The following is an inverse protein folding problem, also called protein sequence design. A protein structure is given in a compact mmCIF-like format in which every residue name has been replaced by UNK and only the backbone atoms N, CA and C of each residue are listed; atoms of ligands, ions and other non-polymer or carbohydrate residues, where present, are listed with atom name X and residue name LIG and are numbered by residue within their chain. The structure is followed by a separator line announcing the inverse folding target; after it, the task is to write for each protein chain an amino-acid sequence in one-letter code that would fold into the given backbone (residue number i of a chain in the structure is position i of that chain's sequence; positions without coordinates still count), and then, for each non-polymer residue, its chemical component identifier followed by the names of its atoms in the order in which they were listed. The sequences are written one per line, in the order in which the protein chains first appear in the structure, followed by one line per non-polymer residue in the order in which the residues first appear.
data_IF_930296734296
#
_entry.id   IF_930296734296
#
_cell.length_a   1.000
_cell.length_b   1.000
_cell.length_c   1.000
_cell.angle_alpha   90.00
_cell.angle_beta   90.00
_cell.angle_gamma   90.00
#
_symmetry.space_group_name_H-M   'P 1'
#
loop_
_entity.id
_entity.type
_entity.pdbx_description
1 polymer ?
#
# COMPACT_ATOMS: atom_id res chain seq x y z
N UNK A 1 22.53 16.38 1.63
CA UNK A 1 20.91 15.56 1.15
C UNK A 1 21.35 14.44 0.34
N UNK A 2 21.68 14.46 -0.76
CA UNK A 2 21.96 13.26 -1.33
C UNK A 2 22.96 12.33 -1.53
N UNK A 3 23.88 12.59 -0.07
CA UNK A 3 24.30 11.49 0.39
C UNK A 3 23.98 10.70 1.20
N UNK A 4 23.08 11.84 2.11
CA UNK A 4 22.20 10.86 3.56
C UNK A 4 20.66 10.18 2.68
N UNK A 5 20.32 10.37 1.60
CA UNK A 5 19.06 9.96 1.01
C UNK A 5 19.92 8.35 0.14
N UNK A 6 21.04 8.36 -0.25
CA UNK A 6 21.89 7.20 -0.61
C UNK A 6 21.73 6.16 0.13
N UNK A 7 22.59 6.93 1.59
CA UNK A 7 23.09 6.00 2.92
C UNK A 7 21.44 5.16 3.24
N UNK A 8 20.38 6.17 3.12
CA UNK A 8 18.97 5.76 3.67
C UNK A 8 18.80 4.52 2.82
N UNK A 9 18.81 4.82 1.19
CA UNK A 9 18.21 3.87 0.64
C UNK A 9 19.33 2.25 0.41
N UNK A 10 20.52 2.85 1.25
CA UNK A 10 21.11 1.67 1.14
C UNK A 10 20.80 0.18 2.42
N UNK A 11 20.60 1.44 3.31
CA UNK A 11 20.59 1.15 5.15
C UNK A 11 19.23 0.02 4.64
N UNK A 12 17.96 0.54 3.72
CA UNK A 12 16.75 -0.66 3.47
C UNK A 12 16.80 -1.39 2.78
N UNK A 13 17.75 -1.61 1.85
CA UNK A 13 18.62 -2.85 1.19
C UNK A 13 18.77 -3.67 1.89
N UNK A 14 20.30 -3.21 2.21
CA UNK A 14 20.56 -4.22 3.68
C UNK A 14 19.91 -4.92 4.83
N UNK A 15 18.60 -4.11 4.90
CA UNK A 15 17.53 -4.19 6.09
C UNK A 15 17.01 -5.39 5.50
N UNK A 16 16.25 -5.52 3.76
CA UNK A 16 15.86 -6.36 3.32
C UNK A 16 16.58 -7.74 2.84
N UNK A 17 17.76 -7.39 2.22
CA UNK A 17 19.19 -8.75 2.56
C UNK A 17 19.18 -9.85 3.72
N UNK A 18 19.19 -8.82 4.71
CA UNK A 18 19.41 -9.57 6.34
C UNK A 18 18.29 -10.29 6.83
N UNK A 19 17.14 -9.61 6.55
CA UNK A 19 16.00 -10.00 7.27
C UNK A 19 15.58 -11.72 5.80
N UNK A 20 15.73 -11.46 4.70
CA UNK A 20 15.52 -12.13 3.38
C UNK A 20 16.90 -13.58 4.04
N UNK A 21 17.96 -13.63 4.00
CA UNK A 21 19.36 -14.46 4.79
C UNK A 21 18.82 -15.02 6.04
N UNK A 22 18.31 -14.34 6.66
CA UNK A 22 17.66 -15.01 8.07
C UNK A 22 16.83 -15.83 8.20
N UNK A 23 15.57 -15.26 7.19
CA UNK A 23 14.17 -16.27 7.34
C UNK A 23 14.51 -17.77 6.80
N UNK A 24 15.65 -17.38 5.01
CA UNK A 24 15.87 -18.18 4.31
C UNK A 24 16.51 -19.27 5.22
N UNK A 25 17.74 -18.50 5.71
CA UNK A 25 18.60 -19.66 6.64
C UNK A 25 17.62 -20.60 7.61
N UNK A 26 16.84 -20.26 8.69
CA UNK A 26 16.10 -20.69 9.52
C UNK A 26 14.95 -21.78 8.95
N UNK A 27 14.47 -21.70 7.87
CA UNK A 27 13.56 -22.06 7.27
C UNK A 27 14.02 -23.68 6.27
N UNK A 28 15.39 -22.92 6.12
CA UNK A 28 15.98 -24.40 5.06
C UNK A 28 16.42 -25.24 6.38
N UNK A 29 17.11 -24.36 7.68
CA UNK A 29 17.48 -25.30 8.66
C UNK A 29 16.53 -26.74 9.25
N UNK A 30 14.93 -25.66 9.35
CA UNK A 30 13.98 -26.57 9.52
C UNK A 30 13.47 -27.52 8.30
N UNK A 31 13.54 -26.93 7.16
CA UNK A 31 13.06 -28.02 6.50
C UNK A 31 13.78 -29.32 6.01
N UNK A 32 15.25 -28.73 5.88
CA UNK A 32 16.13 -30.17 6.17
C UNK A 32 16.46 -30.81 7.11
N UNK A 33 15.47 -31.10 8.28
CA UNK A 33 15.71 -31.28 9.68
C UNK A 33 14.97 -32.54 9.59
N UNK A 34 15.59 -33.61 9.48
CA UNK A 34 15.31 -34.92 9.28
C UNK A 34 14.53 -35.40 8.28
N UNK A 35 13.47 -36.11 7.97
CA UNK A 35 12.63 -36.66 6.74
C UNK A 35 11.57 -35.76 6.54
N UNK A 36 11.68 -34.51 6.83
CA UNK A 36 10.60 -33.14 7.33
C UNK A 36 10.14 -33.08 5.56
N UNK A 37 11.35 -32.70 4.46
CA UNK A 37 11.38 -32.42 3.34
C UNK A 37 10.64 -33.27 2.57
N UNK A 38 10.81 -34.84 3.28
CA UNK A 38 9.81 -35.54 2.79
C UNK A 38 8.68 -36.05 3.05
N UNK A 39 8.26 -35.54 4.16
CA UNK A 39 6.94 -35.58 4.88
C UNK A 39 6.14 -34.68 3.96
N UNK A 40 6.57 -33.38 3.88
CA UNK A 40 6.12 -32.45 3.26
C UNK A 40 5.84 -32.13 1.50
N UNK A 41 7.02 -32.93 1.30
CA UNK A 41 6.64 -33.30 -0.38
C UNK A 41 5.56 -34.40 -0.97
N UNK A 42 5.66 -35.58 -0.25
CA UNK A 42 5.15 -37.15 -0.40
C UNK A 42 3.96 -37.06 0.63
N UNK A 43 3.84 -36.50 2.03
CA UNK A 43 3.04 -37.55 2.76
C UNK A 43 1.73 -36.02 2.93
N UNK A 44 2.15 -34.59 2.57
CA UNK A 44 1.34 -33.31 3.26
C UNK A 44 1.18 -32.53 2.75
N UNK A 45 -0.60 -33.23 1.63
CA UNK A 45 -1.18 -32.12 0.66
C UNK A 45 -1.43 -30.84 1.22
N UNK A 46 -1.30 -30.40 2.11
CA UNK A 46 -1.94 -29.12 2.84
C UNK A 46 -0.68 -27.84 2.19
N UNK A 47 0.84 -28.08 1.81
CA UNK A 47 1.45 -27.29 1.77
C UNK A 47 1.67 -27.71 0.52
N UNK A 48 1.16 -26.95 -0.77
CA UNK A 48 1.25 -27.28 -2.54
C UNK A 48 2.50 -26.59 -2.36
N UNK A 49 3.69 -27.03 -3.16
CA UNK A 49 4.86 -26.44 -3.88
C UNK A 49 5.73 -26.02 -2.96
N UNK A 50 6.46 -26.98 -2.02
CA UNK A 50 7.04 -26.49 -0.41
C UNK A 50 8.68 -25.62 -1.79
N UNK A 51 8.84 -25.69 -2.87
CA UNK A 51 9.85 -25.21 -3.59
C UNK A 51 9.79 -23.69 -4.12
N UNK A 52 8.35 -23.42 -4.29
CA UNK A 52 8.28 -21.78 -4.09
C UNK A 52 8.06 -20.94 -3.09
N UNK A 53 7.44 -21.91 -2.03
CA UNK A 53 7.58 -21.27 -0.77
C UNK A 53 8.97 -20.89 -0.29
N UNK A 54 9.60 -21.94 -0.56
CA UNK A 54 10.98 -22.01 0.57
C UNK A 54 12.09 -20.50 -0.26
N UNK A 55 11.49 -20.39 -2.15
CA UNK A 55 12.34 -19.34 -3.10
C UNK A 55 11.68 -17.89 -2.99
N UNK A 56 10.93 -18.09 -3.62
CA UNK A 56 9.99 -16.53 -4.36
C UNK A 56 9.22 -16.33 -3.55
N UNK A 57 8.73 -17.08 -2.25
CA UNK A 57 7.58 -16.35 -1.76
C UNK A 57 8.44 -15.86 -0.58
N UNK A 58 9.43 -16.64 0.36
CA UNK A 58 9.99 -15.80 0.79
C UNK A 58 10.31 -14.48 0.48
N UNK A 59 10.79 -14.28 -0.79
CA UNK A 59 11.64 -12.96 -1.28
C UNK A 59 9.97 -12.04 -1.29
N UNK A 60 9.54 -12.25 -2.30
CA UNK A 60 8.03 -11.33 -1.76
C UNK A 60 7.67 -11.03 -0.55
N UNK A 61 7.57 -11.86 0.85
CA UNK A 61 7.43 -11.66 1.90
C UNK A 61 8.49 -10.63 2.36
N UNK A 62 9.62 -10.70 2.25
CA UNK A 62 10.77 -10.04 2.42
C UNK A 62 10.55 -8.80 2.35
N UNK A 63 10.27 -8.69 0.82
CA UNK A 63 10.05 -7.54 0.08
C UNK A 63 8.93 -6.48 0.82
N UNK A 64 7.73 -7.38 1.08
CA UNK A 64 6.46 -6.77 1.56
C UNK A 64 6.65 -5.99 3.12
N UNK A 65 7.54 -7.01 3.61
CA UNK A 65 7.50 -6.23 5.44
C UNK A 65 8.42 -4.99 5.27
N UNK A 66 10.00 -5.13 4.26
CA UNK A 66 10.19 -4.15 4.21
C UNK A 66 10.05 -2.84 3.77
N UNK A 67 9.03 -2.71 2.44
CA UNK A 67 8.35 -1.70 1.96
C UNK A 67 7.12 -1.25 2.85
N UNK A 68 6.82 -1.74 3.67
CA UNK A 68 6.13 -1.25 4.25
C UNK A 68 6.77 -0.92 5.73
N UNK A 69 7.65 -1.61 6.21
CA UNK A 69 8.58 -0.67 7.04
C UNK A 69 8.84 0.98 6.78
N UNK A 70 9.72 1.12 5.86
CA UNK A 70 10.19 1.94 4.94
C UNK A 70 9.01 3.03 4.36
N UNK A 71 7.94 2.99 4.30
CA UNK A 71 6.60 3.40 3.69
C UNK A 71 5.97 4.09 5.16
N UNK A 72 6.13 3.52 6.11
CA UNK A 72 5.60 3.93 7.88
C UNK A 72 6.65 4.87 8.01
N UNK A 73 7.86 4.47 8.02
CA UNK A 73 8.36 5.18 8.85
C UNK A 73 9.21 6.42 8.14
N UNK A 74 9.31 6.64 7.26
CA UNK A 74 10.09 7.78 6.33
C UNK A 74 8.74 9.03 6.62
N UNK A 75 7.72 8.79 6.22
CA UNK A 75 6.63 9.80 7.11
C UNK A 75 6.35 10.19 8.46
N UNK A 76 6.60 9.45 8.89
CA UNK A 76 6.41 9.64 10.60
C UNK A 76 7.56 10.42 10.98
N UNK A 77 8.69 10.21 10.59
CA UNK A 77 10.11 10.68 10.73
C UNK A 77 10.07 12.27 10.32
N UNK A 78 9.20 12.26 8.39
CA UNK A 78 9.43 13.53 7.93
C UNK A 78 8.18 14.49 8.70
N UNK A 79 7.07 13.63 9.99
CA UNK A 79 6.51 14.90 10.30
C UNK A 79 6.48 15.08 11.53
N UNK A 80 7.36 14.31 12.40
CA UNK A 80 8.27 14.89 13.93
C UNK A 80 9.11 16.15 13.18
N UNK A 81 9.97 15.49 12.30
CA UNK A 81 10.80 16.86 11.59
C UNK A 81 10.05 18.29 11.63
N UNK A 82 9.45 18.10 10.49
CA UNK A 82 8.00 19.04 10.37
C UNK A 82 7.49 20.20 11.05
N UNK A 83 7.20 19.45 12.05
CA UNK A 83 6.29 19.30 13.35
C UNK A 83 7.37 20.51 14.33
N UNK A 84 8.52 20.05 15.08
CA UNK A 84 9.58 20.56 15.29
C UNK A 84 10.19 21.85 14.52
N UNK A 85 10.44 21.86 13.50
CA UNK A 85 11.06 23.22 13.11
C UNK A 85 9.58 24.22 12.71
N UNK A 86 8.37 23.70 12.58
CA UNK A 86 7.24 24.97 12.50
C UNK A 86 7.03 24.97 13.99
N UNK A 87 7.19 24.26 15.12
CA UNK A 87 7.11 24.79 16.46
C UNK A 87 7.82 25.91 16.93
N UNK A 88 9.52 25.62 16.32
CA UNK A 88 10.41 26.46 17.07
C UNK A 88 10.28 27.99 15.96
N UNK A 89 9.88 27.96 14.65
CA UNK A 89 9.72 29.69 14.30
C UNK A 89 8.65 30.11 14.09
N UNK A 90 7.39 29.45 14.30
CA UNK A 90 6.05 30.27 14.01
C UNK A 90 5.01 29.54 15.41
N UNK A 91 5.41 29.17 16.38
CA UNK A 91 4.57 28.80 17.34
C UNK A 91 3.95 27.69 16.96
N UNK A 92 3.22 27.14 18.16
CA UNK A 92 2.99 25.85 18.09
C UNK A 92 1.18 25.76 17.43
N UNK A 93 0.47 26.57 16.95
CA UNK A 93 -0.68 26.85 16.98
C UNK A 93 -0.86 26.20 15.30
N UNK A 94 -0.24 26.57 14.50
CA UNK A 94 -0.02 26.07 13.08
C UNK A 94 0.08 25.01 12.62
N UNK A 95 1.60 23.91 13.14
CA UNK A 95 1.10 23.01 13.04
C UNK A 95 0.29 21.82 14.08
N UNK A 96 -0.75 22.57 15.03
CA UNK A 96 -1.55 22.12 15.43
C UNK A 96 -2.98 21.73 14.60
N UNK A 97 -2.84 22.99 14.04
CA UNK A 97 -4.01 22.92 12.49
C UNK A 97 -3.66 22.02 11.74
N UNK A 98 -2.71 22.12 10.93
CA UNK A 98 -2.15 21.16 10.65
C UNK A 98 -2.36 19.33 10.44
N UNK A 99 -1.47 18.83 11.84
CA UNK A 99 -2.06 18.17 12.32
C UNK A 99 -3.08 17.55 12.55
N UNK A 100 -4.16 18.13 13.05
CA UNK A 100 -4.99 17.56 12.94
C UNK A 100 -5.95 17.76 11.91
N UNK A 101 -5.87 18.39 10.74
CA UNK A 101 -6.10 18.50 9.52
C UNK A 101 -5.93 16.65 8.76
N UNK A 102 -4.88 16.63 9.28
CA UNK A 102 -4.28 15.54 8.46
C UNK A 102 -4.53 13.99 9.48
N UNK A 103 -4.87 14.10 10.26
CA UNK A 103 -5.41 13.43 11.64
C UNK A 103 -7.12 12.86 10.88
N UNK A 104 -7.58 14.14 11.03
CA UNK A 104 -9.22 13.75 10.21
C UNK A 104 -9.51 13.15 8.88
N UNK A 105 -8.25 14.08 7.91
CA UNK A 105 -8.23 13.69 6.24
C UNK A 105 -7.76 12.45 6.33
N UNK A 106 -6.75 12.13 7.43
CA UNK A 106 -6.19 10.51 7.25
C UNK A 106 -7.34 9.40 7.54
N UNK A 107 -8.66 9.68 8.77
CA UNK A 107 -9.41 8.88 9.07
C UNK A 107 -10.29 8.62 7.87
N UNK A 108 -10.91 10.22 7.65
CA UNK A 108 -12.07 10.22 6.37
C UNK A 108 -11.34 9.32 5.07
N UNK A 109 -10.53 9.33 4.44
CA UNK A 109 -9.58 8.81 3.68
C UNK A 109 -9.79 7.41 3.66
N UNK A 110 -9.21 6.52 4.85
CA UNK A 110 -8.87 5.52 5.22
C UNK A 110 -10.33 4.73 5.78
N UNK A 111 -11.17 5.41 6.05
CA UNK A 111 -12.94 5.03 6.38
C UNK A 111 -13.62 4.82 4.60
N UNK A 112 -13.09 5.85 3.65
CA UNK A 112 -13.83 5.62 2.05
C UNK A 112 -12.78 4.56 1.35
N UNK A 113 -11.89 4.02 1.88
CA UNK A 113 -10.93 2.83 0.91
C UNK A 113 -11.44 1.56 1.54
N UNK A 114 -11.73 1.51 3.02
CA UNK A 114 -12.22 0.31 3.36
C UNK A 114 -12.79 -0.64 2.62
N UNK A 115 -14.18 -0.48 1.91
CA UNK A 115 -14.11 -1.00 0.93
C UNK A 115 -14.06 -2.28 0.09
N UNK A 116 -12.76 -1.19 -0.82
CA UNK A 116 -11.46 -1.94 -1.69
C UNK A 116 -10.92 -3.03 -0.91
N UNK A 117 -11.14 -3.67 -0.10
CA UNK A 117 -10.60 -5.14 0.44
C UNK A 117 -11.90 -6.55 0.13
N UNK A 118 -13.07 -5.63 0.08
CA UNK A 118 -13.91 -6.66 0.07
C UNK A 118 -13.95 -6.85 -1.70
N UNK A 119 -13.94 -5.92 -1.97
CA UNK A 119 -13.90 -5.96 -3.61
C UNK A 119 -12.69 -6.72 -3.85
N UNK A 120 -11.71 -6.34 -3.72
CA UNK A 120 -10.19 -7.43 -3.91
C UNK A 120 -10.66 -9.10 -3.69
N UNK A 121 -11.30 -8.99 -2.12
CA UNK A 121 -11.52 -10.66 -2.29
C UNK A 121 -12.39 -11.06 -3.55
N UNK A 122 -13.61 -10.29 -4.18
CA UNK A 122 -14.62 -10.95 -4.89
C UNK A 122 -14.01 -11.12 -6.02
N UNK A 123 -13.03 -10.24 -6.08
CA UNK A 123 -12.40 -9.90 -7.73
C UNK A 123 -11.34 -11.31 -7.49
N UNK A 124 -10.81 -11.64 -6.61
CA UNK A 124 -9.92 -13.28 -6.13
C UNK A 124 -11.08 -14.29 -6.14
N UNK A 125 -12.06 -14.38 -5.89
CA UNK A 125 -13.09 -15.12 -6.02
C UNK A 125 -13.52 -15.11 -7.36
N UNK A 126 -13.73 -14.11 -8.06
CA UNK A 126 -14.43 -14.22 -9.34
C UNK A 126 -12.99 -14.92 -10.23
N UNK A 127 -11.78 -14.70 -9.99
CA UNK A 127 -11.23 -15.22 -10.76
C UNK A 127 -10.77 -16.84 -10.48
N UNK A 128 -10.95 -16.99 -9.34
CA UNK A 128 -10.84 -18.71 -8.94
C UNK A 128 -11.84 -19.35 -9.71
N UNK A 129 -13.09 -18.88 -9.86
CA UNK A 129 -14.11 -19.34 -10.25
C UNK A 129 -13.61 -19.42 -11.98
N UNK A 130 -13.26 -18.86 -12.63
CA UNK A 130 -12.96 -18.45 -13.85
C UNK A 130 -12.06 -19.50 -14.07
N UNK A 131 -10.94 -19.69 -13.74
CA UNK A 131 -9.97 -20.13 -13.53
C UNK A 131 -10.36 -21.95 -13.38
N UNK A 132 -11.23 -22.54 -12.79
CA UNK A 132 -11.84 -23.69 -12.19
C UNK A 132 -12.56 -24.13 -13.31
N UNK A 133 -13.13 -23.36 -14.09
CA UNK A 133 -14.16 -23.51 -15.00
C UNK A 133 -13.48 -23.92 -15.98
N UNK A 134 -12.36 -23.48 -16.63
CA UNK A 134 -11.08 -23.09 -17.43
C UNK A 134 -9.75 -25.14 -17.05
N UNK A 135 -9.82 -24.92 -15.84
CA UNK A 135 -9.06 -26.22 -15.34
C UNK A 135 -10.36 -27.47 -15.70
N UNK A 136 -11.49 -27.54 -15.30
CA UNK A 136 -12.54 -28.08 -15.68
C UNK A 136 -12.90 -28.88 -17.12
N UNK A 137 -12.67 -27.67 -18.42
CA UNK A 137 -12.51 -28.02 -19.88
C UNK A 137 -11.22 -28.79 -19.78
N UNK A 138 -10.31 -28.70 -19.90
CA UNK A 138 -8.66 -29.42 -19.28
C UNK A 138 -9.39 -31.02 -19.00
N UNK A 139 -9.64 -30.85 -18.04
CA UNK A 139 -9.68 -32.27 -17.16
C UNK A 139 -10.49 -33.11 -18.40
N UNK A 140 -11.83 -32.66 -18.72
CA UNK A 140 -12.67 -33.62 -19.82
C UNK A 140 -12.74 -33.05 -21.19
N UNK A 141 -11.69 -32.90 -21.56
CA UNK A 141 -11.31 -32.25 -22.59
C UNK A 141 -11.63 -33.84 -23.62
N UNK A 142 -11.83 -35.01 -23.34
CA UNK A 142 -11.87 -36.47 -24.13
C UNK A 142 -13.35 -36.29 -24.31
N UNK A 143 -14.21 -36.42 -23.30
CA UNK A 143 -15.72 -36.32 -22.83
C UNK A 143 -16.43 -35.31 -24.02
N UNK A 144 -16.18 -33.88 -23.88
CA UNK A 144 -16.06 -32.75 -24.47
C UNK A 144 -16.49 -33.05 -25.85
N UNK A 145 -14.91 -33.58 -26.69
CA UNK A 145 -14.89 -33.64 -27.79
C UNK A 145 -15.95 -34.85 -28.49
N UNK A 146 -15.76 -36.14 -27.40
CA UNK A 146 -16.25 -36.63 -27.95
C UNK A 146 -18.41 -36.97 -28.49
N UNK A 147 -18.42 -36.00 -27.22
CA UNK A 147 -20.05 -35.49 -27.37
C UNK A 147 -20.62 -34.43 -28.41
N UNK A 148 -19.52 -33.49 -28.52
CA UNK A 148 -19.18 -32.05 -29.34
C UNK A 148 -19.81 -30.67 -28.92
N UNK A 149 -19.37 -31.03 -27.51
CA UNK A 149 -20.53 -30.07 -26.67
C UNK A 149 -19.83 -28.94 -26.52
N UNK A 150 -18.48 -28.59 -27.57
CA UNK A 150 -17.92 -27.41 -27.52
C UNK A 150 -18.60 -25.88 -27.37
N UNK A 151 -19.60 -25.88 -27.91
CA UNK A 151 -20.29 -25.10 -28.14
C UNK A 151 -21.24 -24.25 -26.34
N UNK A 152 -21.71 -25.39 -25.84
CA UNK A 152 -22.07 -25.01 -24.05
C UNK A 152 -20.75 -25.03 -23.66
N UNK A 153 -19.74 -25.34 -23.45
CA UNK A 153 -18.47 -25.47 -22.82
C UNK A 153 -18.31 -23.53 -23.05
N UNK A 154 -18.32 -23.29 -24.65
CA UNK A 154 -17.57 -22.11 -24.85
C UNK A 154 -18.77 -21.01 -24.16
N UNK A 155 -20.35 -21.43 -24.08
CA UNK A 155 -21.25 -20.73 -23.53
C UNK A 155 -20.74 -20.03 -21.99
N UNK A 156 -20.61 -21.26 -21.37
CA UNK A 156 -19.79 -21.62 -19.63
C UNK A 156 -18.78 -20.67 -19.57
N UNK A 157 -18.15 -20.94 -20.22
CA UNK A 157 -16.58 -20.09 -19.96
C UNK A 157 -16.97 -18.74 -19.91
N UNK A 158 -17.77 -18.02 -21.01
CA UNK A 158 -18.21 -16.63 -21.49
C UNK A 158 -18.67 -16.33 -20.07
N UNK A 159 -19.54 -17.17 -19.99
CA UNK A 159 -20.53 -16.39 -18.62
C UNK A 159 -19.67 -16.28 -17.32
N UNK A 160 -18.56 -17.34 -16.86
CA UNK A 160 -18.08 -16.86 -15.98
C UNK A 160 -16.98 -15.38 -16.19
N UNK A 161 -16.30 -15.81 -17.53
CA UNK A 161 -15.62 -14.63 -17.63
C UNK A 161 -15.98 -12.67 -18.00
N UNK A 162 -17.45 -12.67 -18.34
CA UNK A 162 -18.32 -11.77 -18.45
C UNK A 162 -18.54 -11.47 -17.14
N UNK A 163 -19.02 -11.96 -15.80
CA UNK A 163 -19.16 -11.96 -14.62
C UNK A 163 -17.96 -11.51 -13.89
N UNK A 164 -16.46 -11.92 -14.14
CA UNK A 164 -15.39 -11.17 -13.68
C UNK A 164 -15.24 -9.96 -14.54
N UNK A 165 -15.71 -10.07 -15.85
CA UNK A 165 -15.26 -8.53 -16.23
C UNK A 165 -16.34 -7.63 -15.91
N UNK A 166 -17.45 -7.71 -15.46
CA UNK A 166 -19.10 -6.75 -14.91
C UNK A 166 -18.28 -6.17 -13.44
N UNK A 167 -17.71 -7.25 -12.92
CA UNK A 167 -17.08 -7.03 -11.41
C UNK A 167 -15.86 -5.84 -11.70
N UNK A 168 -14.48 -6.53 -12.50
CA UNK A 168 -13.85 -5.12 -12.40
C UNK A 168 -14.05 -3.78 -13.57
N UNK A 169 -14.99 -3.88 -14.06
CA UNK A 169 -15.60 -2.55 -14.65
C UNK A 169 -15.99 -1.92 -13.26
N UNK A 170 -16.92 -2.21 -12.40
CA UNK A 170 -17.50 -1.60 -10.76
C UNK A 170 -16.15 -1.25 -9.82
N UNK A 171 -15.03 -2.58 -10.19
CA UNK A 171 -14.17 -1.89 -9.29
C UNK A 171 -13.36 -0.83 -10.16
N UNK A 172 -13.17 -1.04 -10.87
CA UNK A 172 -12.28 0.19 -11.77
C UNK A 172 -12.96 1.68 -11.67
N UNK A 173 -14.37 2.01 -11.99
CA UNK A 173 -15.45 2.99 -12.11
C UNK A 173 -15.17 3.40 -10.36
N UNK A 174 -14.82 2.62 -9.22
CA UNK A 174 -14.73 2.84 -7.43
C UNK A 174 -13.52 3.50 -7.41
N UNK A 175 -12.54 2.64 -7.83
CA UNK A 175 -11.10 2.80 -7.78
C UNK A 175 -11.02 4.62 -8.36
N UNK A 176 -11.46 4.75 -9.55
CA UNK A 176 -11.36 6.51 -10.49
C UNK A 176 -11.89 7.25 -9.63
N UNK A 177 -13.10 7.14 -8.93
CA UNK A 177 -13.96 8.08 -8.10
C UNK A 177 -13.12 8.25 -7.14
N UNK A 178 -12.46 7.09 -6.15
CA UNK A 178 -12.33 7.44 -5.19
C UNK A 178 -10.21 7.97 -5.29
N UNK A 179 -9.52 7.59 -6.10
CA UNK A 179 -8.82 8.72 -6.79
C UNK A 179 -9.19 10.12 -7.27
N UNK A 180 -10.44 10.75 -7.46
CA UNK A 180 -10.68 11.98 -7.90
C UNK A 180 -10.46 12.56 -6.02
N UNK A 181 -11.48 11.85 -4.79
CA UNK A 181 -11.48 12.06 -3.47
C UNK A 181 -10.64 12.50 -3.17
N UNK A 182 -9.67 11.62 -3.63
CA UNK A 182 -7.99 11.47 -2.50
C UNK A 182 -7.63 13.22 -2.93
N UNK A 183 -7.41 13.22 -4.75
CA UNK A 183 -6.61 14.16 -5.43
C UNK A 183 -7.24 15.43 -4.60
N UNK A 184 -8.45 15.40 -4.48
CA UNK A 184 -9.43 16.51 -3.96
C UNK A 184 -8.53 17.19 -2.05
N UNK A 185 -8.79 15.94 -1.44
CA UNK A 185 -8.98 16.52 0.08
C UNK A 185 -6.80 16.68 -0.09
N UNK A 186 -6.47 15.51 -0.21
CA UNK A 186 -5.11 15.53 -0.08
C UNK A 186 -4.35 16.67 -0.99
N UNK A 187 -4.19 17.32 -2.36
CA UNK A 187 -3.89 18.47 -2.87
C UNK A 187 -5.03 19.78 -2.30
N UNK A 188 -6.04 20.01 -3.00
CA UNK A 188 -6.76 21.05 -2.88
C UNK A 188 -7.09 21.46 -0.94
N UNK A 189 -7.78 20.61 -0.76
CA UNK A 189 -8.03 21.14 0.49
C UNK A 189 -6.75 21.27 1.51
N UNK A 190 -6.01 20.32 1.44
CA UNK A 190 -4.90 20.06 1.99
C UNK A 190 -3.81 21.84 2.00
N UNK A 191 -3.52 22.42 0.41
CA UNK A 191 -3.34 23.75 0.21
C UNK A 191 -4.73 25.26 0.86
N UNK A 192 -5.33 24.77 0.78
CA UNK A 192 -6.04 26.13 1.43
C UNK A 192 -6.15 26.10 3.36
N UNK A 193 -6.06 24.45 3.80
CA UNK A 193 -5.85 24.94 4.95
C UNK A 193 -4.73 25.19 5.52
N UNK A 194 -3.12 24.52 4.15
CA UNK A 194 -2.03 25.00 4.73
C UNK A 194 -1.60 26.77 4.97
N UNK A 195 -2.44 27.11 3.59
CA UNK A 195 -2.43 28.76 3.64
C UNK A 195 -2.91 29.44 4.68
N UNK A 196 -4.31 28.96 5.34
CA UNK A 196 -5.19 29.47 6.40
C UNK A 196 -4.03 29.47 7.56
N UNK A 197 -3.24 28.10 7.91
CA UNK A 197 -2.57 27.87 8.73
C UNK A 197 -1.00 28.71 9.31
N UNK A 198 -0.89 29.07 7.77
CA UNK A 198 0.39 29.75 7.97
C UNK A 198 -0.09 31.10 7.77
N UNK A 199 -0.97 31.77 7.50
CA UNK A 199 -1.21 33.08 7.63
C UNK A 199 -2.26 33.78 9.14
N UNK A 200 -2.06 32.98 9.58
CA UNK A 200 -2.67 32.96 11.21
C UNK A 200 -1.62 33.63 12.13
N UNK A 201 0.05 33.42 11.80
CA UNK A 201 0.84 34.20 12.86
C UNK A 201 1.11 35.65 11.92
N UNK A 202 0.66 36.05 10.78
CA UNK A 202 0.80 37.11 10.42
C UNK A 202 -0.29 38.33 10.79
N UNK A 203 -1.27 37.93 11.15
CA UNK A 203 -2.60 38.65 11.70
C UNK A 203 -2.35 38.75 13.48
N UNK A 204 -1.37 37.69 13.99
CA UNK A 204 -1.30 38.60 15.71
C UNK A 204 -0.33 39.30 15.29
N UNK A 205 -1.03 40.40 16.66
CA UNK A 205 -0.08 42.08 16.32
C UNK A 205 1.87 41.88 17.46
N UNK A 206 2.09 40.68 17.83
CA UNK A 206 3.02 40.70 18.61
C UNK A 206 4.23 39.56 17.47
N UNK A 207 4.56 39.42 16.22
CA UNK A 207 5.22 39.02 15.99
C UNK A 207 6.74 39.82 16.29
N UNK A 208 7.80 39.33 16.44
CA UNK A 208 9.09 40.15 16.13
C UNK A 208 10.09 40.62 15.13
N UNK A 209 8.84 39.92 14.03
CA UNK A 209 9.72 41.09 12.63
C UNK A 209 8.73 42.00 12.44
N UNK A 210 7.95 42.61 12.96
CA UNK A 210 7.56 43.67 13.34
C UNK A 210 8.04 45.02 14.26
N UNK A 211 8.68 44.03 15.11
CA UNK A 211 9.01 45.02 16.25
C UNK A 211 10.60 45.66 15.91
N UNK A 212 11.29 45.35 14.86
CA UNK A 212 12.32 45.29 14.26
C UNK A 212 12.85 46.25 13.20
N UNK A 213 11.28 46.49 12.57
CA UNK A 213 11.63 47.45 11.86
C UNK A 213 11.01 48.73 11.43
N UNK A 214 10.06 49.64 12.62
CA UNK A 214 9.49 50.19 12.57
C UNK A 214 10.26 51.63 13.47
N UNK A 215 11.45 50.73 13.84
CA UNK A 215 12.06 51.86 15.35
C UNK A 215 13.18 52.82 14.29
N UNK A 216 13.47 52.81 13.08
CA UNK A 216 14.45 53.42 12.16
C UNK A 216 13.96 53.88 11.11
N UNK A 217 12.37 54.40 11.48
CA UNK A 217 12.04 55.58 10.46
C UNK A 217 11.22 56.24 11.08
N UNK A 218 11.52 56.63 12.55
CA UNK A 218 11.03 57.98 13.05
C UNK A 218 11.77 58.82 13.65
N UNK A 219 13.41 58.66 13.12
CA UNK A 219 13.96 59.71 13.58
C UNK A 219 14.88 59.91 12.47
N UNK A 220 14.19 60.58 11.12
CA UNK A 220 14.76 61.34 10.27
C UNK A 220 13.88 62.54 9.35
#
# INVERSE_FOLDING_TARGET
IAVVNNVLKWSIGELKLRFRTNLSQYLYNEYLKGFTYYKMSNLDNRIANADQLLTTDIDKFCESVTDLYSNICKPLLDIVIYVYRLTTNLGGTTPGILLLYLFFSGVFLTNLRKPTGRLTVLEQKLEGEFRYVNSRLITNSEEIAFYKGNNREKLTILASFNKLVGHLRKFLEFRVGMGIVDNMVAKYIATVVGFYAVSLPFFEKDHPLLTGSQQSERLS
#
